data_IF_550551102867
#
_entry.id   IF_550551102867
#
_cell.length_a   1.000
_cell.length_b   1.000
_cell.length_c   1.000
_cell.angle_alpha   90.00
_cell.angle_beta   90.00
_cell.angle_gamma   90.00
#
_symmetry.space_group_name_H-M   'P 1'
#
loop_
_entity.id
_entity.type
_entity.pdbx_description
1 polymer ?
#
# COMPACT_ATOMS: atom_id res chain seq x y z
N UNK A 1 -46.92 24.04 -96.89
CA UNK A 1 -47.51 24.43 -95.37
C UNK A 1 -46.27 24.88 -94.95
N UNK A 2 -45.89 26.75 -94.63
CA UNK A 2 -45.16 26.87 -93.83
C UNK A 2 -44.08 27.03 -93.77
N UNK A 3 -42.93 27.63 -94.10
CA UNK A 3 -42.18 28.38 -93.68
C UNK A 3 -40.34 27.73 -93.47
N UNK A 4 -39.51 28.31 -94.35
CA UNK A 4 -38.49 28.85 -94.55
C UNK A 4 -37.59 29.68 -93.21
N UNK A 5 -36.26 30.43 -92.98
CA UNK A 5 -35.09 29.13 -93.11
C UNK A 5 -34.20 29.86 -91.74
N UNK A 6 -33.30 29.25 -91.85
CA UNK A 6 -32.01 30.43 -91.08
C UNK A 6 -30.59 29.68 -91.13
N UNK A 7 -29.71 29.44 -91.63
CA UNK A 7 -28.28 30.44 -91.00
C UNK A 7 -27.03 29.43 -90.87
N UNK A 8 -25.96 29.32 -90.65
CA UNK A 8 -24.64 29.28 -90.51
C UNK A 8 -24.12 29.59 -88.87
N UNK A 9 -23.68 28.90 -87.98
CA UNK A 9 -22.90 29.64 -87.19
C UNK A 9 -21.42 28.81 -86.84
N UNK A 10 -20.35 29.39 -87.06
CA UNK A 10 -19.04 29.10 -87.13
C UNK A 10 -18.90 28.34 -85.88
N UNK A 11 -18.13 27.31 -86.09
CA UNK A 11 -16.96 26.46 -85.08
C UNK A 11 -15.75 27.40 -84.52
N UNK A 12 -15.63 27.70 -83.27
CA UNK A 12 -14.48 28.44 -83.15
C UNK A 12 -13.53 27.31 -82.80
N UNK A 13 -12.27 27.55 -83.35
CA UNK A 13 -11.16 26.88 -82.61
C UNK A 13 -10.59 26.90 -81.44
N UNK A 14 -10.41 26.24 -80.89
CA UNK A 14 -10.50 25.66 -79.22
C UNK A 14 -8.67 25.79 -79.02
N UNK A 15 -8.24 27.04 -78.67
CA UNK A 15 -6.68 27.17 -78.43
C UNK A 15 -6.07 26.04 -77.88
N UNK A 16 -4.85 25.96 -78.36
CA UNK A 16 -4.13 25.02 -77.67
C UNK A 16 -3.45 25.23 -76.68
N UNK A 17 -3.98 25.62 -75.30
CA UNK A 17 -3.57 25.96 -74.11
C UNK A 17 -4.54 25.15 -73.13
N UNK A 18 -5.24 24.78 -73.31
CA UNK A 18 -6.22 23.38 -72.81
C UNK A 18 -6.16 22.19 -72.42
N UNK A 19 -4.55 21.51 -73.01
CA UNK A 19 -4.30 20.53 -73.21
C UNK A 19 -3.74 19.97 -71.97
N UNK A 20 -3.05 21.32 -71.37
CA UNK A 20 -2.14 21.00 -69.98
C UNK A 20 -2.48 20.51 -68.63
N UNK A 21 -3.79 20.93 -69.10
CA UNK A 21 -4.54 20.93 -67.39
C UNK A 21 -5.20 19.64 -66.59
N UNK A 22 -5.29 18.77 -67.91
CA UNK A 22 -6.20 17.73 -67.96
C UNK A 22 -5.01 16.22 -67.54
N UNK A 23 -3.91 16.80 -67.97
CA UNK A 23 -2.97 16.12 -67.60
C UNK A 23 -1.97 15.74 -66.19
N UNK A 24 -2.43 16.84 -64.81
CA UNK A 24 -2.48 17.26 -64.01
C UNK A 24 -3.42 16.71 -63.04
N UNK A 25 -4.76 16.00 -63.22
CA UNK A 25 -5.56 15.63 -63.04
C UNK A 25 -5.72 14.14 -62.33
N UNK A 26 -4.77 13.31 -63.33
CA UNK A 26 -4.91 11.99 -63.37
C UNK A 26 -3.55 11.68 -62.78
N UNK A 27 -2.21 12.21 -62.16
CA UNK A 27 -1.63 11.69 -61.27
C UNK A 27 -1.75 11.49 -59.62
N UNK A 28 -2.87 12.28 -59.58
CA UNK A 28 -3.16 11.86 -58.32
C UNK A 28 -3.95 10.45 -57.35
N UNK A 29 -3.55 9.80 -58.64
CA UNK A 29 -4.13 8.34 -57.95
C UNK A 29 -3.38 7.46 -56.77
N UNK A 30 -3.34 8.05 -55.96
CA UNK A 30 -2.67 7.29 -54.64
C UNK A 30 -2.75 5.85 -54.81
N UNK A 31 -1.58 4.67 -55.02
CA UNK A 31 -1.57 3.47 -54.99
C UNK A 31 -2.23 2.96 -53.89
N UNK A 32 -3.23 1.93 -54.04
CA UNK A 32 -4.03 1.31 -52.82
C UNK A 32 -3.57 0.36 -51.73
N UNK A 33 -2.02 0.89 -51.86
CA UNK A 33 -1.20 -0.01 -50.54
C UNK A 33 -1.22 1.32 -49.51
N UNK A 34 -1.83 2.30 -49.91
CA UNK A 34 -1.63 3.03 -48.28
C UNK A 34 -2.77 2.72 -47.41
N UNK A 35 -3.92 1.75 -47.63
CA UNK A 35 -4.91 1.45 -46.54
C UNK A 35 -4.58 0.57 -45.52
N UNK A 36 -3.91 0.14 -45.67
CA UNK A 36 -3.55 -0.95 -44.36
C UNK A 36 -2.63 -0.92 -43.63
N UNK A 37 -1.38 -0.21 -43.50
CA UNK A 37 -1.06 -0.77 -41.86
C UNK A 37 -1.33 -0.12 -40.65
N UNK A 38 -1.90 -1.21 -40.29
CA UNK A 38 -2.49 -1.77 -38.93
C UNK A 38 -1.31 -1.13 -37.93
N UNK A 39 -1.69 0.01 -36.97
CA UNK A 39 -0.56 0.62 -36.14
C UNK A 39 0.10 -0.24 -35.52
N UNK A 40 1.40 -0.95 -35.74
CA UNK A 40 2.06 -1.81 -35.26
C UNK A 40 2.02 -1.55 -33.10
N UNK A 41 1.19 -1.96 -32.66
CA UNK A 41 1.28 -1.51 -31.37
C UNK A 41 2.84 -1.96 -30.43
N UNK A 42 3.23 -0.76 -30.32
CA UNK A 42 4.42 -1.03 -29.60
C UNK A 42 4.55 -1.58 -28.46
N UNK A 43 5.01 -3.04 -28.44
CA UNK A 43 4.80 -4.28 -26.68
C UNK A 43 5.60 -3.16 -25.98
N UNK A 44 5.11 -4.00 -24.23
CA UNK A 44 5.74 -3.80 -23.20
C UNK A 44 7.22 -4.32 -23.43
N UNK A 45 7.88 -3.18 -22.37
CA UNK A 45 9.09 -4.26 -21.97
C UNK A 45 9.82 -5.55 -21.86
N UNK A 46 10.44 -6.00 -22.27
CA UNK A 46 11.36 -7.52 -22.26
C UNK A 46 11.06 -7.71 -20.19
N UNK A 47 11.72 -7.01 -19.67
CA UNK A 47 11.29 -6.67 -17.74
C UNK A 47 10.05 -6.61 -17.50
N UNK A 48 9.39 -6.07 -18.01
CA UNK A 48 7.91 -5.94 -17.41
C UNK A 48 6.76 -7.25 -18.35
N UNK A 49 7.62 -7.61 -18.91
CA UNK A 49 6.68 -8.95 -19.76
C UNK A 49 7.15 -10.50 -18.76
N UNK A 50 8.69 -9.99 -18.66
CA UNK A 50 9.07 -11.49 -17.74
C UNK A 50 8.53 -11.51 -15.91
N UNK A 51 8.53 -10.04 -15.64
CA UNK A 51 7.78 -9.45 -14.30
C UNK A 51 6.31 -10.46 -14.41
N UNK A 52 5.71 -10.11 -15.42
CA UNK A 52 3.98 -10.95 -15.12
C UNK A 52 4.09 -12.12 -15.47
N UNK A 53 5.37 -12.59 -16.18
CA UNK A 53 4.83 -14.29 -16.72
C UNK A 53 5.22 -14.45 -15.20
N UNK A 54 6.58 -14.25 -14.48
CA UNK A 54 6.75 -14.96 -12.97
C UNK A 54 5.88 -14.94 -12.05
N UNK A 55 4.95 -13.63 -12.15
CA UNK A 55 3.97 -12.90 -10.82
C UNK A 55 2.55 -14.03 -11.40
N UNK A 56 2.48 -14.56 -12.77
CA UNK A 56 1.70 -15.86 -13.36
C UNK A 56 1.83 -16.59 -12.98
N UNK A 57 2.96 -17.37 -12.59
CA UNK A 57 3.14 -18.48 -12.20
C UNK A 57 2.96 -18.70 -10.76
N UNK A 58 3.82 -17.43 -9.89
CA UNK A 58 3.48 -17.73 -8.47
C UNK A 58 1.80 -17.89 -8.05
N UNK A 59 1.16 -17.47 -8.80
CA UNK A 59 -0.49 -17.66 -8.26
C UNK A 59 -0.72 -19.27 -8.49
N UNK A 60 -0.09 -20.00 -9.10
CA UNK A 60 0.04 -21.72 -9.04
C UNK A 60 0.26 -22.32 -7.23
N UNK A 61 1.03 -21.19 -6.48
CA UNK A 61 0.91 -21.72 -4.95
C UNK A 61 -0.10 -21.81 -4.54
N UNK A 62 -1.41 -20.64 -4.83
CA UNK A 62 -2.67 -20.84 -4.46
C UNK A 62 -3.80 -22.36 -4.22
N UNK A 63 -2.85 -23.03 -5.55
CA UNK A 63 -3.52 -24.57 -5.34
C UNK A 63 -3.14 -25.14 -4.27
N UNK A 64 -2.35 -24.73 -2.99
CA UNK A 64 -1.39 -25.31 -2.23
C UNK A 64 -1.78 -24.88 -0.77
N UNK A 65 -2.30 -23.48 -0.71
CA UNK A 65 -2.56 -22.83 0.43
C UNK A 65 -3.63 -22.25 0.71
N UNK A 66 -4.79 -22.23 1.64
CA UNK A 66 -5.56 -21.20 1.88
C UNK A 66 -5.79 -19.84 1.52
N UNK A 67 -6.98 -19.34 0.82
CA UNK A 67 -7.21 -18.28 0.33
C UNK A 67 -7.57 -17.17 1.62
N UNK A 68 -8.35 -17.91 2.60
CA UNK A 68 -9.10 -17.16 3.62
C UNK A 68 -9.17 -18.15 4.61
N UNK A 69 -9.12 -16.95 5.38
CA UNK A 69 -9.00 -17.57 7.17
C UNK A 69 -10.12 -17.39 8.06
N UNK A 70 -10.61 -17.80 8.84
CA UNK A 70 -11.77 -17.06 9.54
C UNK A 70 -11.59 -17.80 10.95
N UNK A 71 -11.27 -17.27 12.04
CA UNK A 71 -11.39 -17.76 13.40
C UNK A 71 -11.87 -17.10 14.54
N UNK A 72 -12.22 -18.47 15.65
CA UNK A 72 -13.45 -17.58 16.56
C UNK A 72 -12.49 -18.12 17.46
N UNK A 73 -12.72 -17.37 19.03
CA UNK A 73 -12.58 -17.76 20.46
C UNK A 73 -13.68 -17.62 21.29
N UNK A 74 -13.95 -18.83 21.50
CA UNK A 74 -14.95 -19.18 23.10
C UNK A 74 -14.45 -19.32 24.65
N UNK A 75 -14.97 -19.04 25.38
CA UNK A 75 -14.90 -18.96 26.51
C UNK A 75 -14.68 -21.00 26.55
N UNK A 76 -15.35 -21.95 25.97
CA UNK A 76 -14.84 -23.31 26.01
C UNK A 76 -13.53 -23.94 25.58
N UNK A 77 -13.25 -22.67 24.38
CA UNK A 77 -11.53 -23.43 23.19
C UNK A 77 -11.01 -21.22 23.29
N UNK A 78 -10.19 -21.37 24.28
CA UNK A 78 -9.67 -20.32 24.55
C UNK A 78 -8.15 -20.22 24.06
N UNK A 79 -7.92 -21.64 23.46
CA UNK A 79 -7.11 -21.69 21.94
C UNK A 79 -7.47 -21.30 20.84
N UNK A 80 -8.97 -20.82 20.34
CA UNK A 80 -9.95 -20.52 19.24
C UNK A 80 -10.33 -21.61 18.48
N UNK A 81 -10.71 -21.33 17.23
CA UNK A 81 -11.33 -22.20 16.65
C UNK A 81 -10.97 -21.68 15.37
N UNK A 82 -10.20 -22.89 14.31
CA UNK A 82 -9.97 -22.11 12.96
C UNK A 82 -10.73 -22.58 11.68
N UNK A 83 -11.49 -21.99 10.78
CA UNK A 83 -12.21 -22.80 9.70
C UNK A 83 -10.93 -22.20 8.08
N UNK A 84 -10.53 -23.09 7.65
CA UNK A 84 -9.58 -22.52 6.50
C UNK A 84 -10.70 -22.86 5.27
N UNK A 85 -10.40 -21.65 4.12
CA UNK A 85 -10.60 -21.56 2.80
C UNK A 85 -10.17 -21.78 2.00
N UNK A 86 -10.02 -22.82 1.08
CA UNK A 86 -9.39 -23.31 -0.21
C UNK A 86 -10.20 -22.93 -0.97
N UNK A 87 -10.02 -23.24 -2.34
CA UNK A 87 -9.76 -22.55 -3.95
C UNK A 87 -11.24 -24.31 -3.86
N UNK A 88 -11.28 -25.04 -2.84
CA UNK A 88 -12.04 -26.18 -3.61
C UNK A 88 -12.27 -26.94 -2.22
N UNK A 89 -12.10 -26.42 -1.58
CA UNK A 89 -12.44 -27.22 0.39
C UNK A 89 -12.27 -26.40 1.21
N UNK A 90 -12.74 -26.72 2.01
CA UNK A 90 -12.95 -26.24 3.75
C UNK A 90 -11.70 -26.87 4.37
N UNK A 91 -11.46 -26.55 5.64
CA UNK A 91 -10.54 -27.35 6.14
C UNK A 91 -10.58 -26.80 7.77
N UNK A 92 -9.70 -27.35 9.07
CA UNK A 92 -9.96 -26.84 10.68
C UNK A 92 -11.17 -27.81 11.21
N UNK A 93 -11.06 -26.94 12.34
CA UNK A 93 -11.95 -27.27 13.43
C UNK A 93 -13.37 -27.21 13.23
N UNK A 94 -13.47 -27.60 11.91
CA UNK A 94 -14.96 -26.88 11.24
C UNK A 94 -16.46 -27.75 11.93
N UNK A 95 -15.97 -29.43 12.28
CA UNK A 95 -16.69 -29.99 13.18
C UNK A 95 -17.37 -29.42 14.68
N UNK A 96 -16.59 -28.95 15.19
CA UNK A 96 -16.50 -28.31 16.48
C UNK A 96 -17.20 -26.91 16.02
N UNK A 97 -17.11 -26.23 15.47
CA UNK A 97 -17.68 -24.86 15.00
C UNK A 97 -19.24 -25.42 14.93
N UNK A 98 -19.17 -26.52 13.59
CA UNK A 98 -20.78 -27.08 13.46
C UNK A 98 -21.57 -27.31 14.87
N UNK A 99 -21.10 -27.74 15.48
CA UNK A 99 -21.34 -28.63 17.19
C UNK A 99 -21.76 -27.44 17.99
N UNK A 100 -20.87 -25.77 18.40
CA UNK A 100 -21.53 -24.34 18.27
C UNK A 100 -22.22 -23.45 17.70
N UNK A 101 -22.18 -23.84 16.53
CA UNK A 101 -23.19 -23.15 15.71
C UNK A 101 -24.57 -24.04 15.72
N UNK A 102 -24.81 -25.40 16.58
CA UNK A 102 -26.16 -25.60 16.03
C UNK A 102 -27.18 -25.33 17.32
N UNK A 103 -26.33 -24.68 18.80
CA UNK A 103 -27.38 -24.20 19.47
C UNK A 103 -27.67 -22.72 19.14
N UNK A 104 -27.39 -21.85 18.47
CA UNK A 104 -28.32 -20.59 17.91
C UNK A 104 -28.62 -20.91 16.82
N UNK A 105 -28.83 -22.20 16.09
CA UNK A 105 -29.34 -22.39 14.91
C UNK A 105 -29.13 -22.23 13.28
N UNK A 106 -27.74 -21.86 13.41
CA UNK A 106 -26.92 -21.91 12.28
C UNK A 106 -26.88 -23.37 10.90
N UNK A 107 -26.60 -22.99 9.81
CA UNK A 107 -26.70 -23.83 9.11
C UNK A 107 -25.31 -24.88 9.04
N UNK A 108 -25.63 -26.16 9.18
CA UNK A 108 -24.00 -27.00 9.49
C UNK A 108 -23.31 -26.48 7.65
N UNK A 109 -21.56 -25.82 8.93
CA UNK A 109 -20.93 -25.97 7.17
C UNK A 109 -20.63 -27.14 7.19
N UNK A 110 -20.90 -27.19 5.64
CA UNK A 110 -20.54 -27.97 5.04
C UNK A 110 -19.87 -27.76 3.22
N UNK A 111 -18.98 -28.61 2.42
CA UNK A 111 -18.10 -28.00 1.18
C UNK A 111 -19.62 -27.85 0.41
N UNK A 112 -20.56 -28.62 0.27
CA UNK A 112 -21.31 -28.54 -0.67
C UNK A 112 -22.51 -27.57 -0.78
N UNK A 113 -22.18 -26.32 0.01
CA UNK A 113 -22.79 -25.10 0.61
C UNK A 113 -22.22 -24.36 0.09
N UNK A 114 -20.99 -24.38 -0.71
CA UNK A 114 -20.22 -23.70 -1.81
C UNK A 114 -19.99 -24.10 -3.11
N UNK A 115 -21.02 -24.09 -4.11
CA UNK A 115 -20.67 -24.40 -5.39
C UNK A 115 -19.69 -24.05 -6.02
N UNK A 116 -19.13 -22.59 -5.84
CA UNK A 116 -18.10 -22.07 -6.14
C UNK A 116 -16.74 -22.75 -6.49
N UNK A 117 -16.53 -23.77 -5.07
CA UNK A 117 -15.38 -24.85 -5.35
C UNK A 117 -15.42 -25.63 -6.32
N UNK A 118 -16.44 -26.16 -7.32
CA UNK A 118 -16.12 -26.59 -8.62
C UNK A 118 -15.73 -25.89 -9.80
N UNK A 119 -15.53 -24.65 -9.52
CA UNK A 119 -15.00 -23.53 -10.50
C UNK A 119 -14.13 -23.05 -10.28
N UNK A 120 -13.69 -22.93 -8.82
CA UNK A 120 -12.93 -21.44 -8.37
C UNK A 120 -11.21 -21.92 -8.93
N UNK A 121 -11.18 -23.50 -8.44
CA UNK A 121 -9.96 -24.11 -9.38
C UNK A 121 -9.40 -23.49 -11.22
N UNK A 122 -10.71 -23.58 -11.92
CA UNK A 122 -10.53 -23.31 -13.63
C UNK A 122 -10.21 -21.76 -13.27
N UNK A 123 -11.24 -21.17 -12.45
CA UNK A 123 -10.87 -19.32 -12.77
C UNK A 123 -9.77 -18.99 -12.26
N UNK A 124 -8.79 -19.48 -11.28
CA UNK A 124 -7.50 -19.07 -11.28
C UNK A 124 -6.83 -20.04 -12.63
N UNK A 125 -6.98 -21.18 -12.96
CA UNK A 125 -5.92 -21.55 -14.13
C UNK A 125 -6.07 -20.67 -15.17
N UNK A 126 -7.74 -19.92 -15.51
CA UNK A 126 -7.77 -18.62 -16.04
C UNK A 126 -6.78 -17.82 -16.24
N UNK A 127 -6.81 -17.04 -14.74
CA UNK A 127 -5.76 -15.99 -14.57
C UNK A 127 -4.41 -16.38 -15.11
N UNK A 128 -3.84 -17.51 -14.64
CA UNK A 128 -2.37 -17.98 -14.70
C UNK A 128 -2.02 -17.71 -16.38
N UNK A 129 -3.20 -18.35 -17.17
CA UNK A 129 -3.11 -18.60 -18.34
C UNK A 129 -3.11 -16.96 -19.32
N UNK A 130 -4.48 -16.17 -18.78
CA UNK A 130 -4.24 -15.01 -19.30
C UNK A 130 -3.22 -13.84 -19.19
N UNK A 131 -2.35 -14.10 -17.89
CA UNK A 131 -1.32 -13.30 -17.51
C UNK A 131 -0.01 -13.45 -18.42
N UNK A 132 0.02 -15.10 -18.39
CA UNK A 132 0.87 -16.00 -19.40
C UNK A 132 0.99 -15.13 -21.03
N UNK A 133 -0.53 -14.75 -21.66
CA UNK A 133 -0.89 -14.62 -22.94
C UNK A 133 -0.18 -12.88 -22.39
N UNK A 134 -0.76 -12.17 -21.97
CA UNK A 134 -0.20 -10.99 -21.36
C UNK A 134 1.48 -10.67 -21.57
N UNK A 135 1.92 -11.68 -21.44
CA UNK A 135 3.92 -11.70 -21.01
C UNK A 135 3.99 -11.91 -22.19
N UNK A 136 3.50 -13.00 -22.95
CA UNK A 136 3.77 -13.60 -24.43
C UNK A 136 3.89 -12.16 -25.31
N UNK A 137 2.26 -11.96 -25.09
CA UNK A 137 2.14 -10.83 -26.52
C UNK A 137 2.18 -9.50 -25.92
N UNK A 138 2.85 -9.37 -24.85
CA UNK A 138 3.42 -7.66 -24.50
C UNK A 138 2.13 -6.85 -24.94
N UNK A 139 1.11 -6.89 -24.98
CA UNK A 139 0.12 -5.98 -25.43
C UNK A 139 -0.27 -5.32 -23.67
N UNK A 140 -0.52 -3.80 -23.60
CA UNK A 140 -0.89 -3.28 -22.25
C UNK A 140 -2.33 -3.09 -22.20
N UNK A 141 -3.21 -3.23 -23.46
CA UNK A 141 -4.59 -3.84 -23.51
C UNK A 141 -5.43 -4.49 -22.76
N UNK A 142 -4.45 -5.90 -23.06
CA UNK A 142 -4.73 -7.30 -22.69
C UNK A 142 -4.80 -6.90 -21.00
N UNK A 143 -3.37 -6.58 -20.76
CA UNK A 143 -2.81 -6.63 -19.03
C UNK A 143 -3.82 -5.46 -18.70
N UNK A 144 -4.54 -4.44 -19.23
CA UNK A 144 -5.45 -4.00 -18.76
C UNK A 144 -6.53 -4.71 -18.23
N UNK A 145 -7.27 -5.54 -19.84
CA UNK A 145 -8.40 -6.03 -19.41
C UNK A 145 -8.00 -7.14 -18.19
N UNK A 146 -6.90 -7.68 -18.21
CA UNK A 146 -6.36 -8.48 -16.86
C UNK A 146 -7.14 -8.29 -15.78
N UNK A 147 -6.54 -7.06 -15.18
CA UNK A 147 -6.94 -5.78 -14.35
C UNK A 147 -8.01 -5.52 -13.95
N UNK A 148 -9.54 -5.41 -14.72
CA UNK A 148 -9.81 -5.27 -14.75
C UNK A 148 -10.69 -6.20 -14.17
N UNK A 149 -10.64 -7.56 -14.91
CA UNK A 149 -11.68 -8.62 -14.84
C UNK A 149 -10.87 -9.43 -13.42
N UNK A 150 -9.53 -8.97 -13.01
CA UNK A 150 -9.22 -9.36 -11.97
C UNK A 150 -9.91 -8.51 -10.72
N UNK A 151 -10.36 -7.29 -10.59
CA UNK A 151 -11.19 -6.70 -9.81
C UNK A 151 -12.21 -6.92 -9.91
N UNK A 152 -13.10 -7.30 -10.90
CA UNK A 152 -14.58 -7.48 -10.88
C UNK A 152 -14.58 -8.49 -10.46
N UNK A 153 -13.78 -9.72 -10.53
CA UNK A 153 -13.95 -10.90 -10.10
C UNK A 153 -13.71 -11.39 -8.52
N UNK A 154 -12.90 -9.92 -8.15
CA UNK A 154 -12.89 -10.19 -6.81
C UNK A 154 -13.85 -9.44 -5.70
N UNK A 155 -14.08 -8.60 -6.76
CA UNK A 155 -15.80 -7.82 -5.65
C UNK A 155 -16.83 -8.68 -6.16
N UNK A 156 -17.26 -9.38 -7.53
CA UNK A 156 -18.44 -10.27 -7.45
C UNK A 156 -17.79 -11.45 -5.99
N UNK A 157 -17.25 -12.10 -5.88
CA UNK A 157 -16.35 -13.15 -4.94
C UNK A 157 -16.71 -12.79 -3.67
N UNK A 158 -16.71 -11.05 -3.18
CA UNK A 158 -16.76 -10.71 -1.83
C UNK A 158 -18.00 -10.33 -1.60
N UNK A 159 -18.75 -10.24 -2.83
CA UNK A 159 -20.69 -10.23 -2.50
C UNK A 159 -20.87 -10.91 -2.43
N UNK A 160 -20.35 -11.96 -2.88
CA UNK A 160 -20.99 -13.62 -3.09
C UNK A 160 -20.90 -13.88 -1.55
N UNK A 161 -19.50 -13.91 -0.99
CA UNK A 161 -18.97 -13.92 0.21
C UNK A 161 -20.33 -13.04 1.49
N UNK A 162 -20.07 -12.12 0.99
CA UNK A 162 -21.37 -11.48 2.07
C UNK A 162 -22.43 -12.09 2.16
N UNK A 163 -23.15 -11.87 0.75
CA UNK A 163 -24.67 -12.87 0.98
C UNK A 163 -24.61 -14.07 1.47
N UNK A 164 -23.72 -14.95 1.47
CA UNK A 164 -23.70 -16.51 2.05
C UNK A 164 -23.79 -15.86 3.40
N UNK A 165 -22.36 -15.15 3.98
CA UNK A 165 -22.63 -15.06 5.19
C UNK A 165 -23.48 -14.26 6.05
N UNK A 166 -24.21 -13.16 5.47
CA UNK A 166 -25.70 -12.41 5.77
C UNK A 166 -26.86 -13.77 5.43
N UNK A 167 -26.87 -14.75 4.83
CA UNK A 167 -28.26 -15.76 4.91
C UNK A 167 -27.84 -16.89 6.20
N UNK A 168 -26.49 -16.89 6.18
CA UNK A 168 -25.78 -17.94 7.28
C UNK A 168 -25.98 -17.52 8.99
N UNK A 169 -26.17 -15.92 8.85
CA UNK A 169 -26.36 -15.61 10.02
C UNK A 169 -27.98 -15.18 10.30
N UNK A 170 -28.92 -14.91 9.88
CA UNK A 170 -29.93 -13.98 9.56
C UNK A 170 -31.45 -15.70 9.35
N UNK A 171 -30.92 -16.53 9.01
CA UNK A 171 -31.61 -17.59 8.56
C UNK A 171 -31.57 -18.74 9.91
N UNK A 172 -31.61 -18.69 10.61
CA UNK A 172 -31.53 -19.30 11.80
C UNK A 172 -32.63 -20.39 12.32
N UNK A 173 -32.69 -21.70 12.17
CA UNK A 173 -33.33 -22.32 13.00
C UNK A 173 -33.96 -22.13 14.26
N UNK A 174 -35.77 -21.79 14.14
CA UNK A 174 -36.81 -21.47 15.15
C UNK A 174 -36.55 -21.81 16.50
N UNK A 175 -36.59 -23.14 16.10
CA UNK A 175 -36.47 -24.56 17.05
C UNK A 175 -35.10 -24.58 17.98
N UNK A 176 -34.00 -23.26 17.98
CA UNK A 176 -32.58 -24.01 18.64
C UNK A 176 -32.73 -23.05 20.13
N UNK A 177 -31.89 -23.83 20.74
CA UNK A 177 -32.05 -23.93 22.07
C UNK A 177 -31.50 -22.40 22.55
N UNK A 178 -30.58 -21.24 21.81
CA UNK A 178 -30.84 -20.15 22.37
C UNK A 178 -31.09 -19.08 21.40
N UNK A 179 -32.03 -18.22 21.44
CA UNK A 179 -32.56 -17.22 21.13
C UNK A 179 -32.59 -16.21 21.65
N UNK A 180 -31.83 -14.70 20.99
CA UNK A 180 -32.00 -13.65 21.90
C UNK A 180 -32.44 -12.81 20.39
N UNK A 181 -33.94 -12.03 20.98
CA UNK A 181 -34.81 -11.39 20.31
C UNK A 181 -33.96 -10.23 19.50
N UNK A 182 -33.86 -9.69 18.09
CA UNK A 182 -33.46 -9.20 17.47
C UNK A 182 -32.00 -8.77 17.58
N UNK A 183 -31.24 -10.16 17.54
CA UNK A 183 -30.06 -10.37 17.48
C UNK A 183 -29.70 -11.14 16.33
N UNK A 184 -28.42 -10.80 15.49
CA UNK A 184 -28.42 -11.75 14.22
C UNK A 184 -26.47 -12.29 14.26
N UNK A 185 -26.18 -13.60 13.16
CA UNK A 185 -25.15 -14.01 14.23
C UNK A 185 -24.15 -13.91 12.91
N UNK A 186 -24.63 -12.83 12.43
CA UNK A 186 -23.65 -12.61 10.52
C UNK A 186 -22.26 -12.83 11.06
N UNK A 187 -21.16 -13.70 10.50
CA UNK A 187 -19.58 -13.79 11.04
C UNK A 187 -19.15 -11.99 9.80
N UNK A 188 -18.01 -11.46 10.05
CA UNK A 188 -17.63 -10.43 9.85
C UNK A 188 -16.96 -11.09 8.58
N UNK A 189 -17.36 -10.37 7.14
CA UNK A 189 -16.85 -10.51 5.73
C UNK A 189 -14.68 -10.38 6.15
N UNK A 190 -14.66 -9.44 6.77
CA UNK A 190 -13.29 -8.90 7.27
C UNK A 190 -13.31 -8.11 8.30
N UNK A 191 -12.34 -8.17 8.98
CA UNK A 191 -12.43 -8.12 10.60
C UNK A 191 -12.23 -8.73 11.14
N UNK A 192 -13.16 -7.78 12.57
CA UNK A 192 -13.84 -8.79 13.93
C UNK A 192 -14.96 -8.27 14.30
N UNK A 193 -15.54 -8.93 14.88
CA UNK A 193 -17.13 -8.97 15.51
C UNK A 193 -17.30 -9.97 16.17
N UNK A 194 -17.60 -9.65 17.57
CA UNK A 194 -18.26 -10.20 18.74
C UNK A 194 -19.41 -10.38 18.49
N UNK A 195 -19.87 -12.15 18.83
CA UNK A 195 -21.11 -12.44 18.41
C UNK A 195 -21.39 -13.11 20.02
N UNK A 196 -22.47 -12.74 20.97
CA UNK A 196 -22.18 -12.96 22.28
C UNK A 196 -20.97 -12.91 22.63
N UNK A 197 -20.29 -14.45 23.51
CA UNK A 197 -19.46 -14.41 24.02
C UNK A 197 -18.22 -14.93 23.11
N UNK A 198 -18.46 -15.10 21.23
CA UNK A 198 -17.41 -15.58 20.99
C UNK A 198 -16.63 -14.48 20.36
N UNK A 199 -15.36 -14.22 20.16
CA UNK A 199 -14.85 -13.13 19.21
C UNK A 199 -14.87 -14.10 17.83
N UNK A 200 -15.02 -13.25 16.61
CA UNK A 200 -15.02 -13.82 15.39
C UNK A 200 -14.09 -12.69 14.35
N UNK A 201 -13.37 -13.84 13.90
CA UNK A 201 -12.38 -12.61 12.87
C UNK A 201 -12.11 -13.32 11.08
N UNK A 202 -12.27 -12.65 10.37
CA UNK A 202 -12.14 -13.38 9.14
C UNK A 202 -11.06 -12.28 8.29
N UNK A 203 -9.93 -13.10 7.93
CA UNK A 203 -9.24 -11.71 6.92
C UNK A 203 -8.81 -13.14 5.53
N UNK A 204 -8.45 -12.55 4.49
CA UNK A 204 -7.55 -13.17 3.51
C UNK A 204 -6.23 -13.72 4.00
N UNK A 205 -6.20 -14.98 3.91
CA UNK A 205 -4.79 -15.81 3.89
C UNK A 205 -3.66 -15.27 3.28
N UNK A 206 -2.88 -16.20 2.91
CA UNK A 206 -1.35 -16.77 2.23
C UNK A 206 -1.93 -16.76 0.68
N UNK A 207 -3.36 -17.44 0.19
CA UNK A 207 -3.25 -17.45 -1.27
C UNK A 207 -4.07 -16.05 -1.51
N UNK A 208 -4.43 -15.48 -0.71
CA UNK A 208 -6.01 -14.06 -1.21
C UNK A 208 -4.48 -13.19 -0.89
N UNK A 209 -3.71 -13.06 -0.12
CA UNK A 209 -2.58 -11.96 -0.16
C UNK A 209 -1.49 -12.28 -1.22
N UNK A 210 -1.75 -13.48 -2.22
CA UNK A 210 -1.02 -14.12 -3.36
C UNK A 210 -1.31 -12.92 -4.58
N UNK A 211 -2.72 -13.33 -4.25
CA UNK A 211 -3.86 -12.47 -5.53
C UNK A 211 -3.44 -11.18 -5.32
N UNK A 212 -3.49 -10.39 -4.12
CA UNK A 212 -3.34 -8.91 -4.03
C UNK A 212 -2.33 -8.18 -4.65
N UNK A 213 -1.01 -8.89 -4.15
CA UNK A 213 0.51 -8.52 -4.24
C UNK A 213 0.61 -8.83 -5.95
N UNK A 214 -0.01 -9.88 -6.37
CA UNK A 214 0.20 -9.99 -7.77
C UNK A 214 -0.47 -8.61 -8.67
N UNK A 215 -1.88 -8.70 -8.38
CA UNK A 215 -2.67 -7.77 -9.00
C UNK A 215 -2.00 -6.22 -9.11
N UNK A 216 -1.62 -5.47 -7.81
CA UNK A 216 -1.05 -4.72 -7.44
C UNK A 216 0.31 -4.71 -8.37
N UNK A 217 0.72 -5.79 -8.36
CA UNK A 217 2.29 -5.57 -8.87
C UNK A 217 2.31 -5.12 -10.34
N UNK A 218 1.11 -6.19 -11.22
CA UNK A 218 0.48 -5.71 -12.51
C UNK A 218 0.25 -4.45 -12.87
N UNK A 219 -0.64 -3.98 -12.11
CA UNK A 219 -1.11 -2.49 -11.67
C UNK A 219 -0.33 -1.20 -12.15
N UNK A 220 0.78 -1.55 -11.02
CA UNK A 220 2.09 -0.61 -11.15
C UNK A 220 3.16 -0.58 -12.60
N UNK A 221 2.96 -2.36 -13.20
CA UNK A 221 3.45 -2.23 -14.55
C UNK A 221 2.70 -1.66 -15.71
N UNK A 222 1.50 -2.11 -15.73
CA UNK A 222 0.65 -1.44 -16.31
C UNK A 222 0.58 0.38 -16.46
N UNK A 223 1.13 0.91 -15.14
CA UNK A 223 0.78 2.03 -14.96
C UNK A 223 2.37 2.83 -15.55
N UNK A 224 3.51 1.98 -15.62
CA UNK A 224 4.34 2.43 -15.45
C UNK A 224 4.75 2.49 -17.17
N UNK A 225 4.29 1.35 -17.97
CA UNK A 225 4.33 1.39 -19.23
C UNK A 225 3.80 2.25 -19.61
N UNK A 226 2.36 2.93 -19.52
CA UNK A 226 1.40 3.51 -19.72
C UNK A 226 1.99 5.19 -19.90
N UNK A 227 2.62 5.46 -18.69
CA UNK A 227 3.75 6.41 -18.61
C UNK A 227 4.93 7.12 -19.33
N UNK A 228 5.43 5.68 -19.87
CA UNK A 228 6.77 5.67 -20.96
C UNK A 228 5.95 5.86 -22.23
N UNK A 229 4.90 5.55 -22.30
CA UNK A 229 4.35 5.70 -24.02
C UNK A 229 3.90 7.35 -23.99
N UNK A 230 2.94 7.59 -23.04
CA UNK A 230 2.39 9.35 -22.98
C UNK A 230 3.97 9.86 -23.19
N UNK A 231 4.92 10.04 -22.67
CA UNK A 231 6.34 10.70 -22.87
C UNK A 231 6.61 10.34 -24.54
N UNK A 232 6.25 9.21 -25.03
CA UNK A 232 6.81 9.00 -26.40
C UNK A 232 5.81 9.78 -27.23
N UNK A 233 4.75 10.08 -26.74
CA UNK A 233 3.83 10.60 -28.23
C UNK A 233 4.13 12.47 -28.12
N UNK A 234 4.62 12.41 -26.61
CA UNK A 234 5.08 14.01 -26.51
C UNK A 234 6.30 14.48 -27.04
N UNK A 235 6.98 13.46 -27.59
CA UNK A 235 8.65 14.16 -28.18
C UNK A 235 8.61 13.37 -29.59
N UNK A 236 7.86 14.62 -30.60
CA UNK A 236 8.65 15.13 -31.93
C UNK A 236 9.39 16.37 -31.26
N UNK A 237 10.46 16.96 -32.05
CA UNK A 237 11.72 16.79 -31.20
C UNK A 237 12.27 18.66 -31.10
N UNK A 238 12.34 18.64 -29.67
CA UNK A 238 12.89 19.90 -29.80
C UNK A 238 14.45 19.46 -29.16
N UNK A 239 15.49 19.09 -29.57
CA UNK A 239 16.52 19.63 -29.46
C UNK A 239 17.77 19.24 -27.74
N UNK A 240 19.12 18.73 -28.42
CA UNK A 240 19.47 17.52 -28.07
C UNK A 240 20.19 18.32 -26.17
N UNK A 241 19.42 19.18 -25.64
CA UNK A 241 19.88 19.34 -24.17
C UNK A 241 19.17 18.79 -23.39
N UNK A 242 18.20 17.91 -23.06
CA UNK A 242 17.84 17.00 -22.42
C UNK A 242 18.13 16.01 -21.46
N UNK A 243 19.00 15.64 -22.56
CA UNK A 243 19.60 14.28 -22.35
C UNK A 243 20.66 14.18 -21.00
N UNK A 244 21.17 15.30 -20.75
CA UNK A 244 22.47 15.64 -19.19
C UNK A 244 20.76 15.38 -18.33
N UNK A 245 19.99 15.74 -18.01
CA UNK A 245 19.03 15.90 -16.51
C UNK A 245 18.03 14.20 -16.20
N UNK A 246 18.60 13.52 -17.64
CA UNK A 246 17.84 12.37 -17.16
C UNK A 246 18.94 11.20 -16.19
N UNK A 247 20.27 11.56 -16.59
CA UNK A 247 21.52 10.69 -16.05
C UNK A 247 21.35 11.28 -14.70
N UNK A 248 21.30 12.53 -14.30
CA UNK A 248 21.33 13.35 -12.98
C UNK A 248 20.25 12.80 -12.34
N UNK A 249 18.84 12.38 -12.61
CA UNK A 249 18.06 12.21 -11.34
C UNK A 249 17.61 10.65 -11.36
N UNK A 250 18.47 9.64 -11.94
CA UNK A 250 18.65 8.02 -11.98
C UNK A 250 19.88 8.04 -10.91
N UNK A 251 21.20 8.52 -10.92
CA UNK A 251 22.15 9.00 -9.80
C UNK A 251 21.25 9.96 -8.40
N UNK A 252 20.64 9.99 -8.38
CA UNK A 252 19.75 10.89 -7.64
C UNK A 252 18.98 9.96 -6.46
N UNK A 253 18.28 8.78 -6.77
CA UNK A 253 17.94 8.17 -5.81
C UNK A 253 18.88 6.78 -5.40
N UNK A 254 20.15 6.69 -5.51
CA UNK A 254 20.85 6.28 -4.26
C UNK A 254 21.64 7.19 -3.47
N UNK A 255 20.76 8.38 -3.22
CA UNK A 255 21.12 9.12 -1.83
C UNK A 255 20.43 8.49 -1.01
N UNK A 256 20.50 7.73 -0.24
CA UNK A 256 20.24 7.10 1.08
C UNK A 256 19.44 8.02 1.99
N UNK A 257 18.41 8.02 1.93
CA UNK A 257 17.26 8.82 2.68
C UNK A 257 17.88 8.47 4.41
N UNK A 258 19.01 10.19 4.28
CA UNK A 258 19.67 10.14 6.06
C UNK A 258 18.42 10.33 7.09
N UNK A 259 18.05 8.84 8.03
CA UNK A 259 17.19 9.10 8.77
C UNK A 259 17.30 10.63 9.55
N UNK A 260 16.07 11.13 9.08
CA UNK A 260 16.05 12.32 10.02
C UNK A 260 15.06 12.35 10.84
N UNK A 261 15.75 13.49 11.94
CA UNK A 261 14.75 13.84 13.22
C UNK A 261 13.20 14.43 12.99
N UNK A 262 12.25 13.97 13.96
CA UNK A 262 10.95 14.57 13.48
C UNK A 262 10.28 15.29 14.82
N UNK A 263 9.91 16.71 14.74
CA UNK A 263 9.60 17.57 15.39
C UNK A 263 8.47 16.99 16.31
N UNK A 264 8.63 16.98 17.85
CA UNK A 264 7.89 16.47 18.56
C UNK A 264 6.44 17.68 18.54
N UNK A 265 5.30 16.87 18.03
CA UNK A 265 4.22 17.79 18.40
C UNK A 265 3.93 17.53 19.81
N UNK A 266 4.26 18.66 20.63
CA UNK A 266 3.74 18.66 22.00
C UNK A 266 1.82 18.42 22.37
N UNK A 267 1.59 17.95 22.67
CA UNK A 267 -0.25 17.75 23.27
C UNK A 267 -0.84 16.58 22.36
N UNK A 268 0.07 16.54 21.08
CA UNK A 268 -0.31 14.97 20.34
C UNK A 268 0.23 13.88 20.65
N UNK A 269 1.54 13.74 20.60
CA UNK A 269 2.36 12.90 20.13
C UNK A 269 2.46 12.23 21.54
N UNK A 270 2.80 10.45 21.74
CA UNK A 270 2.62 10.00 23.04
C UNK A 270 4.07 9.09 22.82
N UNK A 271 5.22 9.80 24.25
CA UNK A 271 6.11 8.88 24.55
C UNK A 271 6.10 7.74 24.08
N UNK A 272 7.28 7.19 23.70
CA UNK A 272 7.79 5.80 23.50
C UNK A 272 7.54 4.70 24.90
N UNK A 273 8.26 5.28 25.93
CA UNK A 273 8.44 4.53 27.11
C UNK A 273 6.81 4.65 28.00
N UNK A 274 6.75 5.86 28.41
CA UNK A 274 5.80 5.90 29.80
C UNK A 274 4.46 5.70 29.08
N UNK A 275 3.90 5.94 27.56
CA UNK A 275 3.31 6.12 27.16
C UNK A 275 2.39 7.16 27.29
N UNK A 276 2.14 8.36 28.10
CA UNK A 276 1.83 9.13 28.27
C UNK A 276 2.20 10.30 26.76
N UNK A 277 0.87 11.31 26.82
CA UNK A 277 0.75 12.39 26.02
C UNK A 277 2.22 13.24 26.37
N UNK A 278 3.24 13.29 25.06
CA UNK A 278 4.68 14.64 25.89
C UNK A 278 3.61 15.56 25.68
N UNK A 279 3.78 16.44 26.92
CA UNK A 279 3.21 17.95 27.11
C UNK A 279 4.85 18.79 27.65
N UNK A 280 6.04 18.68 27.94
CA UNK A 280 6.29 19.54 28.07
C UNK A 280 7.77 19.53 27.13
N UNK A 281 7.62 20.83 26.72
CA UNK A 281 7.95 21.44 24.91
C UNK A 281 9.90 21.84 25.78
N UNK A 282 10.25 21.63 27.01
CA UNK A 282 11.94 21.78 27.55
C UNK A 282 12.46 20.54 28.01
N UNK A 283 11.84 19.49 27.37
CA UNK A 283 12.37 17.56 28.56
C UNK A 283 12.60 16.77 27.27
N UNK A 284 11.70 16.75 26.63
CA UNK A 284 11.53 15.54 25.68
C UNK A 284 12.53 15.16 24.86
N UNK A 285 12.89 14.24 24.13
CA UNK A 285 13.88 14.04 23.17
C UNK A 285 13.37 12.73 22.01
N UNK A 286 14.14 12.42 21.20
CA UNK A 286 14.35 10.87 20.30
C UNK A 286 14.99 10.49 20.25
N UNK A 287 14.33 8.88 19.64
CA UNK A 287 15.86 7.93 19.12
C UNK A 287 15.22 7.91 18.10
N UNK A 288 16.44 8.38 16.84
CA UNK A 288 16.21 7.59 15.26
C UNK A 288 17.42 6.63 15.10
N UNK A 289 16.33 5.96 14.41
CA UNK A 289 16.98 4.12 14.07
C UNK A 289 17.58 4.54 12.60
N UNK A 290 18.84 3.33 12.46
CA UNK A 290 19.12 3.60 11.39
C UNK A 290 17.89 3.37 9.80
N UNK A 291 17.04 2.31 10.15
CA UNK A 291 16.29 2.08 9.83
C UNK A 291 15.04 3.61 9.30
N UNK A 292 15.49 4.44 10.12
CA UNK A 292 14.34 5.94 9.76
C UNK A 292 13.71 5.58 10.84
N UNK A 293 12.79 4.71 11.61
CA UNK A 293 12.10 5.03 12.60
C UNK A 293 12.45 5.78 14.07
N UNK A 294 11.26 6.51 14.12
CA UNK A 294 11.51 7.40 15.05
C UNK A 294 10.73 7.45 16.12
N UNK A 295 11.45 7.39 17.60
CA UNK A 295 11.02 7.05 19.17
C UNK A 295 10.76 8.45 19.43
N UNK A 296 9.96 9.17 20.26
CA UNK A 296 9.54 9.96 21.06
C UNK A 296 9.52 10.00 22.60
N UNK A 297 10.07 10.94 23.53
CA UNK A 297 10.05 10.16 24.76
C UNK A 297 9.47 11.95 25.38
N UNK A 298 9.00 11.89 27.00
CA UNK A 298 8.68 12.98 27.53
C UNK A 298 9.55 13.49 28.36
N UNK A 299 10.88 12.86 28.43
CA UNK A 299 12.09 13.30 29.00
C UNK A 299 13.15 12.41 29.03
N UNK A 300 14.45 12.88 29.23
CA UNK A 300 15.71 11.92 29.57
C UNK A 300 15.58 10.51 30.13
N UNK A 301 14.61 10.77 31.32
CA UNK A 301 14.74 9.57 32.04
C UNK A 301 14.02 8.82 31.19
N UNK A 302 12.67 8.89 30.36
CA UNK A 302 12.06 8.24 29.62
C UNK A 302 13.34 7.42 28.49
N UNK A 303 13.98 8.03 28.00
CA UNK A 303 15.18 7.95 27.38
C UNK A 303 16.05 6.47 27.40
N UNK A 304 16.79 6.80 28.42
CA UNK A 304 17.38 6.07 29.76
C UNK A 304 16.99 4.69 30.17
N UNK A 305 15.58 4.78 30.60
CA UNK A 305 15.07 3.31 31.00
C UNK A 305 14.65 2.80 29.32
N UNK A 306 14.04 3.30 28.39
CA UNK A 306 14.40 2.87 27.11
C UNK A 306 15.51 2.22 26.41
N UNK A 307 16.16 2.52 26.63
CA UNK A 307 17.93 1.88 26.37
C UNK A 307 18.17 0.94 26.94
N UNK A 308 18.37 1.06 28.58
CA UNK A 308 18.09 0.08 29.07
C UNK A 308 17.42 -1.27 29.18
N UNK A 309 15.75 -1.51 28.81
CA UNK A 309 15.24 -1.94 28.64
C UNK A 309 15.70 -2.80 27.26
N UNK A 310 16.56 -2.40 26.58
CA UNK A 310 16.60 -2.17 25.01
C UNK A 310 15.16 -2.61 23.96
N UNK A 311 14.50 -1.21 24.14
CA UNK A 311 13.32 -0.85 23.12
C UNK A 311 13.70 -0.98 22.07
N UNK A 312 15.34 -0.45 21.50
CA UNK A 312 15.79 -0.55 19.97
C UNK A 312 17.02 -1.23 20.63
N UNK A 313 17.88 -2.09 19.63
CA UNK A 313 19.14 -2.49 19.74
C UNK A 313 19.79 -1.67 19.76
N UNK A 314 21.33 -1.10 20.40
CA UNK A 314 22.31 0.41 20.42
C UNK A 314 22.92 -0.16 18.93
N UNK A 315 23.08 -1.21 18.15
CA UNK A 315 23.87 -1.31 17.36
C UNK A 315 22.69 -0.72 15.99
N UNK A 316 21.35 -0.57 16.12
CA UNK A 316 20.20 0.29 14.98
C UNK A 316 20.09 1.56 15.75
N UNK A 317 20.88 2.27 16.59
CA UNK A 317 20.56 3.57 16.77
C UNK A 317 21.25 4.09 15.66
N UNK A 318 20.75 5.36 15.24
CA UNK A 318 21.02 6.35 13.93
C UNK A 318 21.73 7.83 15.35
N UNK A 319 21.08 7.78 16.17
CA UNK A 319 21.17 9.31 16.78
C UNK A 319 19.97 9.52 17.61
N UNK A 320 20.49 10.07 18.77
CA UNK A 320 19.79 10.15 20.31
C UNK A 320 19.93 11.56 20.60
N UNK A 321 18.86 12.23 19.97
CA UNK A 321 18.51 13.80 20.24
C UNK A 321 17.83 14.32 21.28
N UNK A 322 17.91 15.11 21.77
CA UNK A 322 17.36 15.66 23.03
C UNK A 322 16.73 17.20 22.83
N UNK A 323 15.73 17.84 23.51
CA UNK A 323 15.42 19.35 23.08
C UNK A 323 16.31 20.15 24.01
N UNK A 324 16.71 21.08 23.30
CA UNK A 324 17.46 22.27 23.98
C UNK A 324 16.77 23.14 25.03
N UNK A 325 16.86 23.12 26.43
CA UNK A 325 16.25 23.45 27.42
C UNK A 325 15.66 24.99 27.02
N UNK A 326 17.01 25.91 26.60
CA UNK A 326 16.61 27.61 26.31
C UNK A 326 15.99 27.56 24.87
N UNK A 327 16.09 26.60 23.99
CA UNK A 327 15.36 26.46 22.66
C UNK A 327 14.20 24.99 22.66
N UNK A 328 12.89 25.39 22.92
CA UNK A 328 12.21 23.81 22.45
C UNK A 328 11.98 23.69 20.92
N UNK A 329 12.42 24.53 19.96
CA UNK A 329 12.44 23.75 18.53
C UNK A 329 14.06 23.52 17.99
N UNK A 330 14.65 22.87 18.91
CA UNK A 330 15.32 23.17 18.98
C UNK A 330 16.53 21.62 19.47
N UNK A 331 16.95 20.47 18.69
CA UNK A 331 17.18 19.36 18.86
C UNK A 331 18.89 19.48 19.15
N UNK A 332 19.46 18.96 20.45
CA UNK A 332 20.96 18.92 20.59
C UNK A 332 20.96 17.19 20.47
N UNK A 333 22.77 16.84 19.69
CA UNK A 333 22.88 15.33 20.18
C UNK A 333 23.45 15.32 21.84
N UNK A 334 22.25 14.23 22.17
CA UNK A 334 22.97 13.84 23.64
C UNK A 334 23.92 13.68 23.96
N UNK A 335 25.20 12.79 22.92
CA UNK A 335 26.72 12.60 23.08
C UNK A 335 26.90 13.96 23.52
N UNK A 336 26.58 14.83 22.65
CA UNK A 336 27.41 16.37 23.13
C UNK A 336 26.43 17.14 23.88
N UNK A 337 25.45 16.82 24.44
CA UNK A 337 24.75 17.61 25.14
C UNK A 337 25.13 17.96 26.51
N UNK A 338 25.15 19.44 27.30
CA UNK A 338 25.43 19.13 28.83
C UNK A 338 24.05 19.52 29.35
N UNK A 339 24.26 18.67 30.47
CA UNK A 339 22.58 18.74 30.80
C UNK A 339 22.92 19.67 33.08
N UNK A 340 22.28 20.05 33.11
CA UNK A 340 21.56 20.26 34.52
C UNK A 340 20.79 19.86 34.88
N UNK A 341 21.33 19.18 36.39
CA UNK A 341 20.26 18.11 37.33
C UNK A 341 20.14 19.12 38.33
N UNK A 342 18.60 18.92 38.96
CA UNK A 342 18.00 19.97 39.80
C UNK A 342 16.77 19.47 40.20
N UNK A 343 16.43 19.40 41.24
CA UNK A 343 14.69 18.75 41.58
C UNK A 343 14.00 19.94 41.73
N UNK A 344 14.43 21.47 41.20
CA UNK A 344 14.31 22.35 41.10
C UNK A 344 13.78 22.46 39.24
N UNK A 345 13.99 21.92 38.21
CA UNK A 345 13.75 21.39 36.94
C UNK A 345 12.58 21.28 36.80
N UNK A 346 12.04 20.09 37.69
CA UNK A 346 10.72 19.23 37.60
C UNK A 346 10.35 18.61 36.51
N UNK A 347 11.02 17.49 35.36
CA UNK A 347 10.61 16.97 34.18
C UNK A 347 9.76 16.05 34.67
N UNK A 348 8.83 15.93 33.89
CA UNK A 348 7.70 15.09 33.30
C UNK A 348 7.86 13.87 34.06
N UNK A 349 8.83 12.60 33.97
CA UNK A 349 8.85 11.71 34.42
C UNK A 349 10.35 11.46 35.15
N UNK A 350 10.59 12.60 36.20
CA UNK A 350 11.28 12.65 37.12
C UNK A 350 13.11 12.75 37.40
N UNK A 351 13.43 12.80 35.81
CA UNK A 351 14.12 12.83 35.48
C UNK A 351 15.32 14.34 36.19
N UNK A 352 14.26 15.10 35.98
CA UNK A 352 14.86 16.62 36.64
C UNK A 352 16.28 16.89 35.76
N UNK A 353 16.03 16.90 35.07
CA UNK A 353 17.61 17.50 33.71
C UNK A 353 16.84 17.81 33.15
N UNK A 354 17.86 19.17 32.82
CA UNK A 354 17.76 20.20 31.52
C UNK A 354 18.91 19.38 30.87
N UNK A 355 18.77 19.84 29.26
CA UNK A 355 19.52 19.65 28.14
C UNK A 355 20.10 21.13 27.58
N UNK A 356 21.37 21.42 27.35
CA UNK A 356 21.81 22.46 26.47
C UNK A 356 22.80 22.24 25.88
N UNK A 357 22.94 22.97 24.67
CA UNK A 357 23.65 23.20 23.59
C UNK A 357 25.34 22.73 23.60
N UNK A 358 26.25 23.85 24.87
CA UNK A 358 26.99 24.10 25.10
C UNK A 358 27.09 23.73 26.95
N UNK A 359 28.88 23.75 27.04
CA UNK A 359 28.74 23.98 28.68
C UNK A 359 28.47 25.24 29.20
N UNK A 360 28.83 26.41 28.59
CA UNK A 360 28.28 28.01 29.23
C UNK A 360 27.00 27.99 29.34
N UNK A 361 25.94 27.52 28.72
CA UNK A 361 24.62 27.46 28.91
C UNK A 361 24.14 26.88 29.59
N UNK A 362 24.76 25.49 30.03
CA UNK A 362 24.89 25.07 31.48
C UNK A 362 25.27 25.47 32.54
N UNK A 363 26.60 25.87 32.83
CA UNK A 363 26.81 26.55 33.80
C UNK A 363 25.98 27.75 34.20
N UNK A 364 25.78 28.55 32.98
CA UNK A 364 24.61 29.94 33.83
C UNK A 364 23.63 29.50 34.29
N UNK A 365 23.13 28.10 33.35
CA UNK A 365 21.52 27.75 34.22
C UNK A 365 21.94 27.18 35.53
N UNK A 366 22.97 26.51 35.67
CA UNK A 366 23.41 26.14 37.28
C UNK A 366 23.75 27.09 37.72
N UNK A 367 24.08 28.24 37.63
CA UNK A 367 24.31 29.36 38.53
C UNK A 367 23.13 29.87 39.07
N UNK A 368 22.02 29.92 39.01
CA UNK A 368 20.80 30.41 38.97
C UNK A 368 20.13 29.41 40.01
N UNK A 369 20.43 28.14 40.00
CA UNK A 369 19.66 27.63 40.35
C UNK A 369 20.51 26.67 41.65
N UNK A 370 19.99 26.95 42.80
CA UNK A 370 20.75 26.17 44.04
C UNK A 370 20.65 24.71 43.92
N UNK A 371 22.02 24.52 44.81
CA UNK A 371 22.17 23.03 44.40
C UNK A 371 22.01 22.06 43.35
N UNK A 372 22.11 22.61 41.97
CA UNK A 372 22.43 21.79 40.62
C UNK A 372 23.78 21.53 40.34
N UNK A 373 23.64 20.22 39.35
CA UNK A 373 24.83 19.96 39.10
C UNK A 373 24.97 19.56 37.46
N UNK A 374 26.17 20.24 36.74
CA UNK A 374 26.66 20.09 35.74
C UNK A 374 27.24 18.80 34.91
N UNK A 375 26.34 17.68 34.11
CA UNK A 375 26.69 16.87 33.99
C UNK A 375 26.60 16.65 32.62
N UNK A 376 27.45 15.21 32.19
CA UNK A 376 27.63 14.78 30.93
C UNK A 376 26.39 13.76 30.40
N UNK A 377 26.21 12.92 29.47
CA UNK A 377 25.09 12.21 28.99
C UNK A 377 25.33 10.47 29.72
N UNK A 378 26.88 10.46 29.66
CA UNK A 378 27.39 8.70 30.46
C UNK A 378 27.10 8.73 31.84
N UNK A 379 27.34 9.80 32.31
CA UNK A 379 26.97 10.46 34.06
C UNK A 379 25.91 10.36 34.25
N UNK A 380 24.81 11.15 33.57
CA UNK A 380 23.75 10.85 33.56
C UNK A 380 22.64 9.98 33.44
N UNK A 381 23.19 9.10 32.49
CA UNK A 381 22.72 8.25 32.58
C UNK A 381 22.61 6.60 33.83
N UNK A 382 23.96 6.62 33.93
CA UNK A 382 24.40 5.79 34.95
C UNK A 382 23.24 6.31 36.72
N UNK A 383 22.86 7.61 36.77
CA UNK A 383 22.37 8.35 37.61
C UNK A 383 20.74 7.81 37.52
N UNK A 384 20.38 8.09 35.98
CA UNK A 384 18.89 7.85 35.69
C UNK A 384 18.44 6.02 36.01
N UNK A 385 19.61 5.11 35.61
CA UNK A 385 19.19 3.68 35.69
C UNK A 385 19.33 3.07 36.87
N UNK A 386 20.06 3.47 37.65
CA UNK A 386 19.97 3.01 39.29
C UNK A 386 18.99 3.34 40.37
#
# INVERSE_FOLDING_TARGET
MKVQPQQAALVPELNKRDVGVTMQMLSGLRSPESILKKPVMKKMSITSRTIIAFGSMVMIAMYFVPVWSIYLIAPQYPEGLSMQIWLYKITGQVEIINGLNHYIGMKHINAAMFPEFAFLVYVLAFFILFGLIVAITGNRKLLLTFLIASVIGGIVALVDFYQWGYRYGHELDPTAAIQVPGLSYQPPLIGHKKLLNFDSYSYPDTGGWVVVAVTGLFFIIWFLEWRKHKKQKAMIPHNKLATVSAMIIIISVMMACNPVAEKIAFGKDNCAECKMIIMDPKFGGEIVTKKGKVYKFDDVHCIATFMERRGVEMGDIHQTLVVDYNNSNAFVKIATAEFVVSSQLKSPMGGNAAAFKNQNEAKEKSAVIEGSKVTNWPTLYNILIK
#
